data_IF_621752303543
#
_entry.id   IF_621752303543
#
_cell.length_a   1.000
_cell.length_b   1.000
_cell.length_c   1.000
_cell.angle_alpha   90.00
_cell.angle_beta   90.00
_cell.angle_gamma   90.00
#
_symmetry.space_group_name_H-M   'P 1'
#
loop_
_entity.id
_entity.type
_entity.pdbx_description
1 polymer ?
#
# COMPACT_ATOMS: atom_id res chain seq x y z
N UNK A 1 -24.09 -43.39 -27.90
CA UNK A 1 -23.58 -43.92 -29.10
C UNK A 1 -22.37 -43.38 -29.74
N UNK A 2 -21.36 -43.74 -30.07
CA UNK A 2 -20.58 -42.93 -31.31
C UNK A 2 -20.16 -43.69 -31.98
N UNK A 3 -19.64 -43.24 -33.27
CA UNK A 3 -18.49 -43.03 -33.49
C UNK A 3 -17.48 -41.42 -33.77
N UNK A 4 -16.06 -41.71 -34.31
CA UNK A 4 -15.13 -40.61 -34.64
C UNK A 4 -14.45 -40.32 -35.93
N UNK A 5 -14.09 -39.48 -36.90
CA UNK A 5 -12.91 -39.90 -36.94
C UNK A 5 -12.26 -38.31 -36.77
N UNK A 6 -10.90 -38.45 -36.94
CA UNK A 6 -9.63 -38.77 -36.86
C UNK A 6 -8.80 -37.94 -37.29
N UNK A 7 -7.00 -38.37 -36.76
CA UNK A 7 -6.09 -37.51 -37.52
C UNK A 7 -5.54 -35.94 -36.96
N UNK A 8 -4.41 -35.64 -37.07
CA UNK A 8 -3.39 -35.89 -36.73
C UNK A 8 -2.28 -34.74 -36.26
N UNK A 9 -1.37 -34.98 -35.33
CA UNK A 9 -0.50 -34.32 -34.28
C UNK A 9 1.10 -34.19 -35.36
N UNK A 10 2.51 -33.61 -34.77
CA UNK A 10 2.87 -33.81 -33.32
C UNK A 10 3.54 -32.46 -33.40
N UNK A 11 4.10 -31.94 -31.82
CA UNK A 11 4.91 -30.95 -31.66
C UNK A 11 6.83 -31.80 -31.81
N UNK A 12 7.58 -30.52 -32.65
CA UNK A 12 9.19 -31.06 -32.30
C UNK A 12 9.58 -30.66 -30.63
N UNK A 13 10.90 -31.34 -30.81
CA UNK A 13 11.49 -31.67 -29.28
C UNK A 13 12.61 -31.04 -29.10
N UNK A 14 13.16 -30.60 -28.12
CA UNK A 14 14.56 -30.21 -27.22
C UNK A 14 15.92 -30.79 -27.88
N UNK A 15 16.84 -29.69 -28.50
CA UNK A 15 17.73 -30.75 -28.91
C UNK A 15 19.03 -30.36 -28.22
N UNK A 16 20.08 -30.65 -27.17
CA UNK A 16 21.25 -29.90 -27.03
C UNK A 16 22.30 -31.37 -27.84
N UNK A 17 23.46 -30.53 -27.95
CA UNK A 17 25.00 -31.24 -28.35
C UNK A 17 25.56 -30.51 -28.26
N UNK A 18 26.72 -31.28 -27.28
CA UNK A 18 28.56 -30.56 -26.99
C UNK A 18 28.91 -30.81 -28.06
N UNK A 19 29.97 -29.52 -28.15
CA UNK A 19 31.13 -30.45 -29.09
C UNK A 19 32.90 -29.47 -28.75
N UNK A 20 33.50 -30.04 -28.28
CA UNK A 20 35.38 -29.80 -27.57
C UNK A 20 36.09 -29.09 -29.15
N UNK A 21 37.05 -28.18 -28.02
CA UNK A 21 37.53 -28.01 -29.64
C UNK A 21 39.42 -26.66 -28.62
N UNK A 22 40.41 -28.00 -28.71
CA UNK A 22 41.43 -27.07 -28.05
C UNK A 22 42.87 -27.17 -28.56
N UNK A 23 43.79 -26.50 -28.39
CA UNK A 23 45.48 -26.48 -28.79
C UNK A 23 45.01 -25.83 -30.46
N UNK A 24 46.32 -25.31 -31.13
CA UNK A 24 47.86 -25.83 -30.46
C UNK A 24 48.61 -23.74 -30.79
N UNK A 25 49.38 -23.43 -29.74
CA UNK A 25 50.84 -23.53 -30.15
C UNK A 25 51.65 -22.75 -31.26
N UNK A 26 52.59 -22.85 -31.11
CA UNK A 26 53.85 -21.92 -30.08
C UNK A 26 54.74 -21.22 -30.60
N UNK A 27 55.69 -21.02 -29.97
CA UNK A 27 56.90 -20.10 -30.07
C UNK A 27 57.12 -18.93 -31.73
N UNK A 28 58.10 -18.14 -31.60
CA UNK A 28 59.89 -17.58 -30.54
C UNK A 28 59.73 -16.42 -31.02
N UNK A 29 61.48 -15.70 -30.32
CA UNK A 29 61.91 -15.75 -29.31
C UNK A 29 63.39 -14.49 -29.29
N UNK A 30 63.79 -14.51 -28.42
CA UNK A 30 64.84 -13.36 -27.75
C UNK A 30 64.83 -11.70 -28.38
N UNK A 31 65.61 -11.38 -27.46
CA UNK A 31 66.52 -10.14 -27.62
C UNK A 31 66.53 -9.36 -26.24
N UNK A 32 68.07 -9.09 -26.10
CA UNK A 32 68.42 -8.93 -24.77
C UNK A 32 69.68 -8.32 -25.16
N UNK A 33 70.48 -6.87 -24.56
CA UNK A 33 71.16 -6.90 -23.22
C UNK A 33 71.37 -5.88 -22.48
N UNK A 34 71.78 -5.90 -21.30
CA UNK A 34 72.47 -4.56 -20.16
C UNK A 34 71.74 -3.97 -19.49
N UNK A 35 72.38 -4.07 -18.42
CA UNK A 35 71.76 -3.43 -16.91
C UNK A 35 72.89 -2.31 -16.42
N UNK A 36 73.25 -1.73 -15.53
CA UNK A 36 72.97 -2.26 -13.95
C UNK A 36 72.04 -1.81 -13.35
N UNK A 37 72.14 -2.41 -12.04
CA UNK A 37 71.01 -2.18 -11.02
C UNK A 37 70.42 -0.75 -10.36
N UNK A 38 69.53 -0.22 -9.73
CA UNK A 38 69.71 0.62 -8.53
C UNK A 38 68.43 0.55 -7.83
N UNK A 39 68.06 1.40 -6.48
CA UNK A 39 67.29 0.78 -5.51
C UNK A 39 66.10 0.78 -5.48
N UNK A 40 65.24 -0.05 -4.82
CA UNK A 40 63.60 0.42 -4.97
C UNK A 40 62.88 1.45 -4.05
N UNK A 41 62.02 2.39 -4.89
CA UNK A 41 61.21 3.71 -4.09
C UNK A 41 59.75 2.16 -3.91
N UNK A 42 59.17 2.67 -2.58
CA UNK A 42 57.70 2.04 -2.82
C UNK A 42 56.69 2.64 -3.37
N UNK A 43 55.63 2.35 -4.18
CA UNK A 43 54.72 2.39 -4.37
C UNK A 43 53.47 3.27 -3.75
N UNK A 44 53.51 4.38 -4.41
CA UNK A 44 52.39 5.36 -3.95
C UNK A 44 51.34 5.14 -4.28
N UNK A 45 50.32 5.20 -3.49
CA UNK A 45 48.86 5.13 -3.58
C UNK A 45 48.24 5.29 -4.95
N UNK A 46 48.00 4.07 -5.59
CA UNK A 46 47.27 4.40 -6.92
C UNK A 46 45.50 4.93 -6.85
N UNK A 47 45.19 6.37 -7.09
CA UNK A 47 44.07 6.82 -6.88
C UNK A 47 42.61 5.91 -7.17
N UNK A 48 41.97 5.73 -6.96
CA UNK A 48 40.37 5.16 -7.33
C UNK A 48 39.56 6.56 -7.73
N UNK A 49 39.59 6.69 -8.79
CA UNK A 49 38.87 7.85 -9.49
C UNK A 49 37.24 7.71 -9.44
N UNK A 50 36.52 7.41 -8.36
CA UNK A 50 35.36 7.66 -8.10
C UNK A 50 34.55 8.77 -8.51
N UNK A 51 33.51 8.52 -9.62
CA UNK A 51 33.06 10.28 -9.93
C UNK A 51 32.53 11.08 -8.76
N UNK A 52 32.23 12.17 -8.55
CA UNK A 52 31.49 12.42 -7.94
C UNK A 52 29.77 12.28 -8.07
N UNK A 53 29.92 11.92 -6.36
CA UNK A 53 28.44 11.43 -6.14
C UNK A 53 27.91 12.51 -6.41
N UNK A 54 26.75 12.87 -7.00
CA UNK A 54 26.11 14.10 -7.18
C UNK A 54 24.53 14.24 -5.74
N UNK A 55 24.88 15.22 -4.94
CA UNK A 55 23.58 15.11 -4.08
C UNK A 55 22.05 15.01 -4.83
N UNK A 56 20.50 14.30 -4.13
CA UNK A 56 20.58 14.60 -2.52
C UNK A 56 20.45 13.43 -2.08
N UNK A 57 20.66 12.58 -1.08
CA UNK A 57 20.27 11.68 -0.08
C UNK A 57 20.21 11.95 1.71
N UNK A 58 19.25 12.03 2.00
CA UNK A 58 19.29 11.88 3.78
C UNK A 58 20.68 13.08 4.61
N UNK A 59 21.38 13.62 4.00
CA UNK A 59 22.11 14.63 4.18
C UNK A 59 22.71 14.18 5.32
N UNK A 60 22.66 13.07 5.72
CA UNK A 60 23.83 12.67 6.95
C UNK A 60 24.13 11.33 6.55
N UNK A 61 25.18 10.89 6.47
CA UNK A 61 26.23 9.47 6.79
C UNK A 61 25.79 8.32 5.98
N UNK A 62 24.35 8.04 5.82
CA UNK A 62 23.97 6.45 5.17
C UNK A 62 24.42 6.18 3.95
N UNK A 63 24.21 5.11 3.71
CA UNK A 63 24.84 4.85 2.05
C UNK A 63 23.22 4.84 1.29
N UNK A 64 23.07 5.55 -0.06
CA UNK A 64 22.00 5.31 -0.81
C UNK A 64 21.25 3.76 -0.94
N UNK A 65 19.97 3.90 -0.52
CA UNK A 65 19.45 2.50 0.00
C UNK A 65 19.36 1.61 -1.42
N UNK A 66 18.68 0.37 -1.62
CA UNK A 66 18.80 -0.62 -3.21
C UNK A 66 17.65 0.44 -3.83
N UNK A 67 17.62 0.13 -5.22
CA UNK A 67 15.95 1.11 -5.31
C UNK A 67 14.97 0.29 -4.96
N UNK A 68 14.91 -0.48 -4.71
CA UNK A 68 13.65 -1.56 -4.27
C UNK A 68 13.37 -1.14 -2.65
N UNK A 69 14.42 -0.52 -1.88
CA UNK A 69 14.27 -0.10 -0.39
C UNK A 69 13.62 1.38 -0.95
N UNK A 70 14.19 2.32 -2.15
CA UNK A 70 13.86 3.68 -1.94
C UNK A 70 12.26 3.48 -2.39
N UNK A 71 11.82 2.35 -3.08
CA UNK A 71 10.15 2.19 -3.67
C UNK A 71 9.68 2.01 -2.47
N UNK A 72 10.25 1.22 -1.53
CA UNK A 72 9.01 0.61 -0.28
C UNK A 72 9.17 2.01 0.55
N UNK A 73 10.17 2.61 0.76
CA UNK A 73 10.42 4.08 1.63
C UNK A 73 9.00 5.00 0.88
N UNK A 74 8.99 4.98 -0.28
CA UNK A 74 8.10 6.04 -1.45
C UNK A 74 6.99 5.51 -0.75
N UNK A 75 6.22 4.60 -1.10
CA UNK A 75 5.30 3.78 -0.71
C UNK A 75 4.32 4.22 1.15
N UNK A 76 5.84 4.71 1.76
CA UNK A 76 5.06 4.35 3.43
C UNK A 76 5.15 6.34 3.23
N UNK A 77 6.09 7.37 2.85
CA UNK A 77 5.50 8.67 2.61
C UNK A 77 4.81 8.63 1.72
N UNK A 78 4.06 8.13 0.58
CA UNK A 78 3.03 8.32 0.07
C UNK A 78 1.57 8.40 1.09
N UNK A 79 1.80 6.96 1.92
CA UNK A 79 0.44 6.42 2.55
C UNK A 79 0.59 7.60 3.68
N UNK A 80 1.41 8.14 4.60
CA UNK A 80 1.33 9.09 4.90
C UNK A 80 0.87 10.29 4.92
N UNK A 81 1.18 10.93 4.05
CA UNK A 81 0.70 11.94 3.30
C UNK A 81 -1.05 11.91 2.64
N UNK A 82 -1.63 10.31 2.56
CA UNK A 82 -2.56 9.89 2.05
C UNK A 82 -3.48 10.20 3.46
N UNK A 83 -2.91 9.71 4.68
CA UNK A 83 -3.71 9.51 6.12
C UNK A 83 -3.32 10.94 6.62
N UNK A 84 -2.57 11.77 6.22
CA UNK A 84 -2.74 13.69 6.75
C UNK A 84 -4.37 14.23 5.72
N UNK A 85 -4.24 14.04 4.81
CA UNK A 85 -5.41 14.53 3.72
C UNK A 85 -6.34 13.60 4.50
N UNK A 86 -6.50 12.97 5.04
CA UNK A 86 -7.63 11.18 5.12
C UNK A 86 -7.74 12.53 6.42
N UNK A 87 -7.49 13.20 7.32
CA UNK A 87 -7.10 13.52 8.69
C UNK A 87 -7.37 12.22 9.77
N UNK A 88 -6.71 11.33 9.13
CA UNK A 88 -6.52 10.27 10.02
C UNK A 88 -4.61 10.05 10.84
N UNK A 89 -4.79 9.02 11.98
CA UNK A 89 -3.40 8.83 12.88
C UNK A 89 -2.87 7.80 11.77
N UNK A 90 -1.39 8.47 11.63
CA UNK A 90 -0.30 7.96 11.06
C UNK A 90 -0.36 6.36 11.88
N UNK A 91 -0.67 5.70 12.16
CA UNK A 91 -0.16 4.43 12.82
C UNK A 91 0.01 3.01 12.01
N UNK A 92 0.43 2.36 12.66
CA UNK A 92 1.32 1.02 11.48
C UNK A 92 0.27 0.50 10.35
N UNK A 93 -1.28 0.20 11.32
CA UNK A 93 -2.39 -0.13 10.57
C UNK A 93 -2.90 0.47 9.86
N UNK A 94 -3.28 1.80 10.66
CA UNK A 94 -3.78 3.17 9.22
C UNK A 94 -2.65 2.87 7.75
N UNK A 95 -1.49 3.05 8.25
CA UNK A 95 -0.72 3.28 6.89
C UNK A 95 -1.09 1.93 5.82
N UNK A 96 -0.95 0.29 7.08
CA UNK A 96 -1.25 -0.71 6.41
C UNK A 96 -2.65 -0.82 5.36
N UNK A 97 -3.77 0.01 6.22
CA UNK A 97 -4.96 -0.20 5.17
C UNK A 97 -4.86 0.93 4.24
N UNK A 98 -4.56 1.88 4.21
CA UNK A 98 -3.89 2.97 3.51
C UNK A 98 -3.62 2.57 2.07
N UNK A 99 -2.19 1.59 2.26
CA UNK A 99 -1.68 1.12 1.24
C UNK A 99 -2.26 -0.21 0.85
N UNK A 100 -3.23 -1.09 0.95
CA UNK A 100 -4.19 -2.04 0.88
C UNK A 100 -4.59 -1.79 0.06
N UNK A 101 -5.65 -0.72 0.67
CA UNK A 101 -6.82 -0.19 -0.41
C UNK A 101 -6.65 0.80 -1.04
N UNK A 102 -5.44 1.51 -1.00
CA UNK A 102 -5.11 2.78 -2.07
C UNK A 102 -4.87 2.12 -3.44
N UNK A 103 -3.75 2.63 -3.99
CA UNK A 103 -3.04 2.29 -5.14
C UNK A 103 -2.80 1.21 -5.36
N UNK A 104 -3.84 -0.02 -6.55
CA UNK A 104 -3.24 -1.26 -6.46
C UNK A 104 -1.80 -1.88 -6.77
N UNK A 105 -1.18 -1.14 -7.00
CA UNK A 105 0.03 -1.23 -7.39
C UNK A 105 1.06 -1.39 -5.84
N UNK A 106 0.59 -1.12 -5.10
CA UNK A 106 1.04 -1.24 -3.44
C UNK A 106 0.60 -1.77 -2.52
N UNK A 107 -0.59 -2.78 -3.03
CA UNK A 107 -1.47 -3.43 -2.21
C UNK A 107 -0.88 -4.39 -1.51
N UNK A 108 0.24 -5.07 -2.22
CA UNK A 108 1.20 -6.04 -1.93
C UNK A 108 3.01 -5.50 -1.12
N UNK A 109 2.77 -4.46 -0.42
CA UNK A 109 3.85 -4.01 -0.06
C UNK A 109 3.74 -4.23 1.20
N UNK A 110 5.10 -4.92 1.81
CA UNK A 110 6.06 -5.35 3.15
C UNK A 110 5.12 -4.16 4.20
N UNK A 111 4.63 -4.12 4.65
CA UNK A 111 4.65 -2.66 5.71
C UNK A 111 5.54 -2.30 6.64
N UNK A 112 5.55 -3.61 7.30
CA UNK A 112 6.55 -3.71 8.11
C UNK A 112 8.01 -3.40 8.05
N UNK A 113 8.25 -3.86 7.00
CA UNK A 113 9.89 -3.63 6.51
C UNK A 113 9.65 -2.49 5.55
N UNK A 114 9.33 -2.11 5.16
CA UNK A 114 8.97 -0.90 4.39
C UNK A 114 9.52 0.30 5.80
N UNK A 115 8.47 0.47 6.80
CA UNK A 115 8.60 1.45 8.09
C UNK A 115 9.94 0.75 8.82
N UNK A 116 10.53 -0.09 8.63
CA UNK A 116 11.90 -0.04 9.12
C UNK A 116 12.58 0.15 8.31
N UNK A 117 12.96 0.17 7.04
CA UNK A 117 13.60 0.96 5.99
C UNK A 117 13.76 2.64 6.10
N UNK A 118 12.62 2.90 6.16
CA UNK A 118 11.88 4.18 6.42
C UNK A 118 12.76 5.02 7.59
N UNK A 119 13.20 4.39 8.89
CA UNK A 119 13.26 4.30 9.79
C UNK A 119 14.97 4.31 10.08
N UNK A 120 15.49 3.38 9.41
CA UNK A 120 17.07 3.09 9.28
C UNK A 120 17.69 3.99 8.67
N UNK A 121 16.67 4.45 7.56
CA UNK A 121 17.05 5.82 6.61
C UNK A 121 16.96 6.96 6.68
N UNK A 122 16.32 6.99 8.13
CA UNK A 122 15.71 8.48 8.38
C UNK A 122 15.08 9.37 7.99
N UNK A 123 13.87 8.10 7.30
CA UNK A 123 13.22 9.03 6.34
C UNK A 123 11.56 9.23 7.11
N UNK A 124 11.26 8.73 7.63
CA UNK A 124 9.95 8.41 9.06
C UNK A 124 10.90 8.22 10.27
N UNK A 125 10.27 9.09 11.58
CA UNK A 125 10.66 8.67 12.76
C UNK A 125 9.43 8.60 13.17
N UNK A 126 9.60 7.41 14.79
CA UNK A 126 8.61 7.24 15.39
C UNK A 126 8.02 8.16 16.52
N UNK A 127 7.02 7.92 17.25
CA UNK A 127 6.48 9.08 18.44
C UNK A 127 5.65 8.45 18.48
N UNK A 128 5.86 8.11 20.62
CA UNK A 128 5.37 7.76 21.60
C UNK A 128 4.10 8.46 21.57
N UNK A 129 2.46 8.63 21.62
CA UNK A 129 1.95 8.98 22.66
C UNK A 129 0.66 7.83 23.31
N UNK A 130 1.71 8.13 24.46
CA UNK A 130 0.96 7.06 25.17
C UNK A 130 0.98 5.71 24.91
N UNK A 131 0.45 4.73 24.66
CA UNK A 131 0.46 3.57 24.39
C UNK A 131 0.76 3.31 22.50
N UNK A 132 0.77 4.64 21.95
CA UNK A 132 0.04 4.14 20.48
C UNK A 132 1.23 4.77 19.85
N UNK A 133 2.43 4.00 18.89
CA UNK A 133 3.17 4.51 17.95
C UNK A 133 2.25 4.93 17.15
N UNK A 134 3.18 6.15 16.82
CA UNK A 134 3.01 7.06 15.50
C UNK A 134 4.21 7.38 14.67
N UNK A 135 4.00 7.22 13.09
CA UNK A 135 4.96 7.35 12.32
C UNK A 135 4.91 8.61 11.46
N UNK A 136 5.93 9.31 11.60
CA UNK A 136 5.79 11.14 11.16
C UNK A 136 7.11 10.75 9.82
N UNK A 137 6.78 11.71 8.86
CA UNK A 137 7.83 11.84 8.04
C UNK A 137 9.33 12.64 8.82
N UNK A 138 10.68 12.49 8.91
CA UNK A 138 11.27 13.34 9.71
C UNK A 138 11.39 14.81 9.87
N UNK A 139 10.75 15.60 8.91
CA UNK A 139 11.05 17.22 8.41
C UNK A 139 9.18 16.95 8.74
N UNK A 140 8.42 16.42 9.00
CA UNK A 140 7.12 16.84 9.11
C UNK A 140 6.56 16.89 10.36
N UNK A 141 5.55 17.89 10.93
CA UNK A 141 4.66 17.68 11.70
C UNK A 141 3.51 16.70 12.19
N UNK A 142 3.14 16.32 13.60
CA UNK A 142 1.96 15.39 13.53
C UNK A 142 0.92 16.43 13.55
N UNK A 143 -0.27 16.05 12.82
CA UNK A 143 -1.42 16.40 12.34
C UNK A 143 -2.64 16.38 13.31
N UNK A 144 -3.67 17.50 12.96
CA UNK A 144 -5.11 16.73 13.60
C UNK A 144 -5.14 16.08 13.11
N UNK A 145 -5.84 14.82 14.07
CA UNK A 145 -6.47 13.50 13.13
C UNK A 145 -7.86 13.79 14.30
N UNK A 146 -8.81 13.11 13.38
CA UNK A 146 -10.37 12.77 13.67
C UNK A 146 -10.04 11.69 14.63
N UNK A 147 -10.75 11.27 15.83
CA UNK A 147 -10.59 9.44 15.95
C UNK A 147 -11.83 9.48 15.78
N UNK A 148 -12.37 8.15 14.98
CA UNK A 148 -13.24 7.71 14.73
C UNK A 148 -14.10 6.61 15.67
N UNK A 149 -13.77 6.71 16.64
CA UNK A 149 -14.69 6.09 18.04
C UNK A 149 -15.49 7.01 18.67
N UNK A 150 -14.61 8.20 18.92
CA UNK A 150 -15.74 9.05 19.12
C UNK A 150 -16.38 10.20 18.29
N UNK A 151 -17.63 10.30 18.63
CA UNK A 151 -18.26 11.08 17.82
C UNK A 151 -19.96 10.71 18.81
N UNK A 152 -20.25 11.97 18.45
CA UNK A 152 -22.10 12.19 18.46
C UNK A 152 -23.02 12.18 17.50
N UNK A 153 -24.00 11.67 17.37
CA UNK A 153 -24.90 11.34 16.23
C UNK A 153 -25.94 12.91 16.45
N UNK A 154 -26.09 13.02 17.33
CA UNK A 154 -26.50 14.52 17.45
C UNK A 154 -25.53 15.78 16.81
N UNK A 155 -24.96 15.67 16.75
CA UNK A 155 -23.55 16.92 16.17
C UNK A 155 -23.44 16.88 14.66
N UNK A 156 -23.59 15.98 14.29
CA UNK A 156 -23.72 15.99 12.71
C UNK A 156 -24.56 16.39 12.41
N UNK A 157 -25.04 16.63 10.81
CA UNK A 157 -26.08 17.67 10.04
C UNK A 157 -26.63 16.49 9.90
N UNK A 158 -28.23 16.42 9.68
CA UNK A 158 -29.40 15.97 9.37
C UNK A 158 -29.06 15.19 7.68
N UNK A 159 -29.04 16.05 6.89
CA UNK A 159 -28.48 16.27 5.17
C UNK A 159 -27.57 14.79 5.29
N UNK A 160 -26.03 14.76 6.07
CA UNK A 160 -25.55 13.80 6.29
C UNK A 160 -26.05 12.21 6.39
N UNK A 161 -26.71 12.56 7.73
CA UNK A 161 -27.53 11.09 7.84
C UNK A 161 -28.57 10.68 6.59
N UNK A 162 -29.35 11.47 6.20
CA UNK A 162 -30.55 11.33 5.13
C UNK A 162 -29.53 10.77 3.57
N UNK A 163 -28.62 11.76 3.22
CA UNK A 163 -27.52 11.35 2.18
C UNK A 163 -26.86 9.55 1.95
N UNK A 164 -26.83 9.89 3.35
CA UNK A 164 -26.30 7.93 3.50
C UNK A 164 -27.70 7.01 3.84
N UNK A 165 -29.08 7.43 4.14
CA UNK A 165 -29.62 6.77 4.34
C UNK A 165 -30.17 6.39 2.68
N UNK A 166 -30.29 7.45 1.89
CA UNK A 166 -30.64 7.49 0.58
C UNK A 166 -29.53 6.45 -0.33
N UNK A 167 -28.31 6.41 0.03
CA UNK A 167 -27.06 5.82 -0.41
C UNK A 167 -27.32 4.34 -0.08
N UNK A 168 -27.65 4.25 1.25
CA UNK A 168 -28.06 2.73 1.47
C UNK A 168 -29.00 1.89 0.98
N UNK A 169 -30.31 2.83 0.63
CA UNK A 169 -31.03 1.93 -0.15
C UNK A 169 -31.34 1.78 -1.68
N UNK A 170 -30.13 2.42 -2.42
CA UNK A 170 -29.67 2.19 -3.87
C UNK A 170 -29.03 0.96 -3.97
N UNK A 171 -29.38 0.06 -4.16
CA UNK A 171 -29.00 -1.26 -5.53
C UNK A 171 -27.21 -1.21 -5.31
N UNK A 172 -26.90 -0.05 -5.89
CA UNK A 172 -25.59 0.19 -5.97
C UNK A 172 -24.52 0.40 -4.84
N UNK A 173 -25.73 1.35 -3.87
CA UNK A 173 -25.03 1.62 -2.68
C UNK A 173 -25.05 0.46 -1.58
N UNK A 174 -25.73 -0.73 -1.95
CA UNK A 174 -26.25 -1.46 -0.62
C UNK A 174 -25.13 -2.39 -1.62
N UNK A 175 -24.86 -2.71 -2.87
CA UNK A 175 -23.99 -4.02 -3.48
C UNK A 175 -22.47 -3.41 -2.85
N UNK A 176 -22.44 -1.87 -2.89
CA UNK A 176 -20.91 -1.44 -2.82
C UNK A 176 -20.11 -1.64 -0.89
N UNK A 177 -21.06 -2.09 -0.59
CA UNK A 177 -21.22 -2.06 1.12
C UNK A 177 -21.10 -3.21 1.40
N UNK A 178 -22.10 -4.06 1.04
CA UNK A 178 -21.91 -5.66 0.98
C UNK A 178 -20.42 -6.46 0.24
N UNK A 179 -20.44 -5.50 -0.71
CA UNK A 179 -18.88 -6.01 -0.99
C UNK A 179 -17.56 -5.55 -0.38
N UNK A 180 -17.63 -4.82 0.74
CA UNK A 180 -16.48 -4.63 1.33
C UNK A 180 -15.69 -5.49 2.42
N UNK A 181 -14.43 -5.83 2.34
CA UNK A 181 -14.01 -6.50 3.74
C UNK A 181 -13.25 -5.82 4.57
N UNK A 182 -13.43 -4.72 4.94
CA UNK A 182 -13.49 -4.13 6.27
C UNK A 182 -13.83 -2.85 6.28
N UNK A 183 -13.77 -2.21 7.19
CA UNK A 183 -14.25 -0.83 8.01
C UNK A 183 -13.59 0.41 6.72
N UNK A 184 -12.27 0.25 6.75
CA UNK A 184 -11.68 1.17 6.10
C UNK A 184 -12.34 1.17 4.94
N UNK A 185 -12.26 -0.05 4.04
CA UNK A 185 -12.44 -0.26 2.36
C UNK A 185 -14.23 0.23 2.55
N UNK A 186 -15.24 0.33 3.43
CA UNK A 186 -16.41 0.93 3.48
C UNK A 186 -16.31 2.53 3.55
N UNK A 187 -15.38 2.91 4.65
CA UNK A 187 -15.20 4.41 4.36
C UNK A 187 -15.08 4.94 3.12
N UNK A 188 -14.21 4.26 2.41
CA UNK A 188 -13.52 4.68 1.10
C UNK A 188 -14.99 4.91 0.09
N UNK A 189 -15.65 3.39 0.16
CA UNK A 189 -16.77 3.65 -0.74
C UNK A 189 -18.44 4.36 -0.17
N UNK A 190 -18.25 4.88 1.18
CA UNK A 190 -18.97 5.64 1.40
C UNK A 190 -18.53 7.46 1.02
N UNK A 191 -17.17 7.48 1.43
CA UNK A 191 -16.79 9.02 0.53
C UNK A 191 -16.39 8.78 -0.67
N UNK A 192 -16.15 7.56 -1.38
CA UNK A 192 -16.39 8.07 -2.90
C UNK A 192 -17.51 8.04 -3.93
N UNK A 193 -18.45 7.52 -2.69
CA UNK A 193 -19.99 7.46 -3.93
C UNK A 193 -21.09 8.36 -3.19
N UNK A 194 -20.89 8.72 -1.81
CA UNK A 194 -21.73 9.52 -1.37
C UNK A 194 -21.01 11.33 -0.63
N UNK A 195 -20.47 11.01 0.20
CA UNK A 195 -19.98 12.05 1.25
C UNK A 195 -18.21 12.06 0.74
N UNK A 196 -18.32 12.73 -0.67
CA UNK A 196 -17.21 12.80 -0.99
C UNK A 196 -16.34 14.08 -0.74
N UNK A 197 -17.24 15.11 -0.15
CA UNK A 197 -16.00 16.87 0.27
C UNK A 197 -15.56 16.44 1.87
N UNK A 198 -15.95 15.37 2.58
CA UNK A 198 -15.26 14.91 3.71
C UNK A 198 -14.42 14.05 3.52
N UNK A 199 -13.41 14.11 4.82
CA UNK A 199 -12.31 13.37 5.00
C UNK A 199 -12.36 11.76 4.97
N UNK A 200 -11.65 10.99 5.12
CA UNK A 200 -11.83 9.88 5.18
C UNK A 200 -12.10 9.52 6.65
N UNK A 201 -11.03 10.36 7.62
CA UNK A 201 -10.96 9.83 9.12
C UNK A 201 -13.22 10.92 9.61
N UNK A 202 -13.17 11.54 8.74
CA UNK A 202 -14.47 12.03 9.37
C UNK A 202 -15.76 11.09 9.04
N UNK A 203 -16.02 10.18 7.58
CA UNK A 203 -17.04 9.19 7.01
C UNK A 203 -16.36 7.71 8.09
N UNK A 204 -15.36 7.63 8.42
CA UNK A 204 -15.27 6.59 9.54
C UNK A 204 -15.63 6.99 10.72
N UNK A 205 -15.93 8.06 11.00
CA UNK A 205 -16.28 8.80 12.22
C UNK A 205 -17.90 8.44 12.25
N UNK A 206 -17.94 8.75 11.44
CA UNK A 206 -19.89 8.55 10.68
C UNK A 206 -20.02 7.19 10.50
N UNK A 207 -19.34 6.50 9.85
CA UNK A 207 -19.48 5.13 9.46
C UNK A 207 -19.51 4.24 11.51
N UNK A 208 -18.22 4.52 12.10
CA UNK A 208 -18.96 4.30 13.48
C UNK A 208 -19.38 4.62 13.95
N UNK A 209 -20.17 5.47 14.04
CA UNK A 209 -21.73 6.20 14.60
C UNK A 209 -23.10 5.25 13.68
N UNK A 210 -22.56 4.61 12.78
CA UNK A 210 -23.93 3.65 11.80
C UNK A 210 -23.95 2.93 12.41
N UNK A 211 -23.16 1.91 12.72
CA UNK A 211 -22.66 0.87 13.57
C UNK A 211 -23.51 0.89 15.13
N UNK A 212 -22.54 2.01 15.83
CA UNK A 212 -22.84 1.73 17.58
C UNK A 212 -24.41 2.42 17.48
N UNK A 213 -24.36 3.70 16.90
CA UNK A 213 -25.44 4.05 17.26
C UNK A 213 -27.31 4.29 16.62
N UNK A 214 -26.95 4.51 15.61
CA UNK A 214 -28.35 4.39 14.55
C UNK A 214 -28.38 2.66 14.39
N UNK A 215 -27.10 1.83 14.26
CA UNK A 215 -27.64 0.23 14.05
C UNK A 215 -27.93 0.07 12.59
N UNK A 216 -27.63 0.72 12.02
CA UNK A 216 -28.37 0.27 10.03
C UNK A 216 -27.34 -0.33 9.83
N UNK A 217 -26.04 -0.55 9.96
CA UNK A 217 -24.92 -1.34 9.28
C UNK A 217 -24.67 -2.27 10.69
N UNK A 218 -25.03 -3.66 10.55
CA UNK A 218 -24.71 -4.32 12.06
C UNK A 218 -23.70 -5.99 11.14
N UNK A 219 -22.42 -5.86 11.70
CA UNK A 219 -21.64 -6.49 11.63
C UNK A 219 -21.75 -8.01 12.71
N UNK A 220 -21.28 -8.80 12.62
CA UNK A 220 -20.83 -10.02 13.55
C UNK A 220 -19.74 -9.84 14.12
N UNK A 221 -19.83 -10.29 15.91
CA UNK A 221 -18.89 -10.08 16.30
C UNK A 221 -17.64 -10.93 16.32
N UNK A 222 -17.28 -11.66 15.46
CA UNK A 222 -16.23 -12.42 14.72
C UNK A 222 -15.30 -11.67 13.21
N UNK A 223 -15.77 -10.68 13.05
CA UNK A 223 -15.13 -10.12 11.63
C UNK A 223 -16.71 -8.40 11.29
N UNK A 224 -15.74 -8.15 10.18
CA UNK A 224 -16.64 -6.82 9.15
C UNK A 224 -17.38 -7.93 8.41
N UNK A 225 -17.34 -8.59 8.08
CA UNK A 225 -18.63 -9.59 6.99
C UNK A 225 -18.82 -10.81 8.10
N UNK A 226 -20.41 -11.53 7.93
CA UNK A 226 -21.40 -11.13 6.92
C UNK A 226 -22.26 -9.56 7.58
N UNK A 227 -22.10 -9.10 6.83
CA UNK A 227 -22.81 -7.09 7.34
C UNK A 227 -24.36 -7.95 7.01
N UNK A 228 -25.18 -7.06 7.51
CA UNK A 228 -26.68 -6.81 7.85
C UNK A 228 -27.04 -5.15 7.36
N UNK A 229 -28.04 -4.75 6.47
CA UNK A 229 -28.39 -3.75 6.26
C UNK A 229 -29.91 -3.15 6.76
N UNK A 230 -29.92 -2.94 8.16
CA UNK A 230 -31.24 -3.10 8.84
C UNK A 230 -31.67 -1.26 8.63
N UNK A 231 -32.11 -0.77 7.85
CA UNK A 231 -32.68 0.20 7.65
C UNK A 231 -34.07 0.77 7.83
N UNK A 232 -34.34 1.91 8.57
CA UNK A 232 -36.03 2.25 8.63
C UNK A 232 -36.27 1.88 7.35
N UNK A 233 -37.62 0.97 7.25
CA UNK A 233 -38.14 1.16 5.74
C UNK A 233 -38.74 2.71 5.92
N UNK A 234 -39.17 2.96 4.37
CA UNK A 234 -39.88 3.80 4.00
C UNK A 234 -40.81 3.16 4.02
N UNK A 235 -41.90 3.58 5.13
CA UNK A 235 -43.01 3.04 5.22
C UNK A 235 -44.10 3.43 3.70
N UNK A 236 -43.73 2.34 2.89
CA UNK A 236 -44.62 2.06 2.31
C UNK A 236 -46.17 0.99 2.15
N UNK A 237 -46.82 2.52 2.72
CA UNK A 237 -48.12 2.54 3.28
C UNK A 237 -48.95 1.92 1.65
N UNK A 238 -49.15 0.86 1.38
CA UNK A 238 -49.73 0.39 0.44
C UNK A 238 -50.99 -0.33 0.82
N UNK A 239 -51.81 0.16 1.73
CA UNK A 239 -53.22 -0.47 1.97
C UNK A 239 -53.71 -0.75 0.99
N UNK A 240 -53.70 -1.41 -0.18
CA UNK A 240 -54.63 -1.77 -1.02
C UNK A 240 -55.23 -3.45 -0.39
N UNK A 241 -56.13 -3.67 0.51
CA UNK A 241 -57.10 -4.80 0.78
C UNK A 241 -58.03 -5.22 -0.89
N UNK A 242 -57.67 -6.15 -1.42
CA UNK A 242 -58.54 -6.45 -2.32
C UNK A 242 -58.61 -8.05 -2.47
N UNK A 243 -60.09 -8.21 -1.54
CA UNK A 243 -60.62 -9.71 -1.30
C UNK A 243 -62.20 -9.55 -2.31
N UNK A 244 -62.06 -10.41 -3.04
CA UNK A 244 -63.53 -10.62 -3.37
C UNK A 244 -63.08 -12.32 -4.92
#
# INVERSE_FOLDING_TARGET
>A
MKPNPKSSAPLPVRSTNEQNGHMVHSSSTQGYPHGPEYQPTPPTAKGNNKPPANGKWGSSGFPKPSEYVQGLIGVVLLSLNSLKNAKMAPTEKNITDSIRYGDPKHRNTDVKKALESAIEQQMVVKQSLGALTLYVGKNDKLWKCVNPISGNPKQQPKEIWDEIQIFLTTPAGRSAIMGTQCKYEAGIVIKNMCLKDLALGEVLQILNMLIQHKKWIVHQQAGWQPLILTLPGSNSDSGDTAST
#
